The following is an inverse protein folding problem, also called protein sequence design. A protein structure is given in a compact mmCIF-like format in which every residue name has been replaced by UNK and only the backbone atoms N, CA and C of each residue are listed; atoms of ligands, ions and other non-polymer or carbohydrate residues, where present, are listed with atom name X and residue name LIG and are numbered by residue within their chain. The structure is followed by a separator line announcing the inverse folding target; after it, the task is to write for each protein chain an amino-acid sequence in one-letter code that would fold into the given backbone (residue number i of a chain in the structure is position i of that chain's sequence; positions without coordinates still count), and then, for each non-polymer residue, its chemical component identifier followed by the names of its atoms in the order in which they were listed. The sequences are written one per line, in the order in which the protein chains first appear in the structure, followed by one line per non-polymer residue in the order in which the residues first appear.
data_IF_085060400913
#
_entry.id   IF_085060400913
#
_cell.length_a   1.000
_cell.length_b   1.000
_cell.length_c   1.000
_cell.angle_alpha   90.00
_cell.angle_beta   90.00
_cell.angle_gamma   90.00
#
_symmetry.space_group_name_H-M   'P 1'
#
loop_
_entity.id
_entity.type
_entity.pdbx_description
1 polymer ?
#
# COMPACT_ATOMS: atom_id res chain seq x y z
N UNK A 1 8.94 17.77 -52.46
CA UNK A 1 9.22 16.33 -51.29
C UNK A 1 9.54 15.42 -52.19
N UNK A 2 10.97 14.53 -52.09
CA UNK A 2 10.99 13.77 -52.69
C UNK A 2 10.94 12.37 -51.25
N UNK A 3 10.42 11.67 -52.08
CA UNK A 3 9.88 10.14 -51.41
C UNK A 3 11.64 9.77 -51.52
N UNK A 4 12.32 9.40 -49.85
CA UNK A 4 13.36 8.45 -49.88
C UNK A 4 12.91 7.03 -49.31
N UNK A 5 12.68 5.93 -50.48
CA UNK A 5 12.40 4.74 -50.31
C UNK A 5 13.59 4.11 -49.69
N UNK A 6 13.67 3.40 -48.21
CA UNK A 6 14.82 2.40 -47.87
C UNK A 6 14.54 0.96 -47.70
N UNK A 7 15.29 0.51 -48.19
CA UNK A 7 14.62 -1.44 -48.63
C UNK A 7 16.19 -1.59 -47.52
N UNK A 8 15.06 -2.51 -46.14
CA UNK A 8 15.60 -2.66 -45.15
C UNK A 8 15.64 -4.30 -44.80
N UNK A 9 16.86 -4.78 -44.79
CA UNK A 9 17.84 -6.11 -44.89
C UNK A 9 18.28 -6.84 -43.86
N UNK A 10 17.97 -7.64 -43.34
CA UNK A 10 18.28 -7.98 -42.18
C UNK A 10 19.46 -9.24 -42.41
N UNK A 11 20.33 -9.68 -41.86
CA UNK A 11 21.14 -11.35 -42.00
C UNK A 11 20.25 -12.24 -42.47
N UNK A 12 19.08 -12.29 -42.11
CA UNK A 12 18.14 -13.47 -42.77
C UNK A 12 17.73 -13.22 -44.20
N UNK A 13 17.31 -12.14 -44.35
CA UNK A 13 16.74 -11.53 -45.71
C UNK A 13 16.06 -10.01 -45.67
N UNK A 14 15.52 -9.77 -46.52
CA UNK A 14 14.67 -8.30 -46.82
C UNK A 14 13.70 -8.68 -45.53
N UNK A 15 13.44 -7.30 -44.46
CA UNK A 15 12.71 -6.71 -43.44
C UNK A 15 11.57 -6.40 -43.47
N UNK A 16 11.98 -5.01 -44.15
CA UNK A 16 10.76 -4.26 -44.42
C UNK A 16 10.98 -3.01 -45.38
N UNK A 17 10.24 -2.67 -46.53
CA UNK A 17 10.17 -1.08 -47.18
C UNK A 17 9.80 -0.28 -46.00
N UNK A 18 10.70 0.93 -45.95
CA UNK A 18 10.29 2.77 -45.39
C UNK A 18 10.09 3.55 -46.40
N UNK A 19 9.39 4.23 -46.04
CA UNK A 19 9.10 5.47 -47.15
C UNK A 19 9.27 6.94 -46.45
N UNK A 20 10.18 7.86 -46.29
CA UNK A 20 10.59 8.76 -45.47
C UNK A 20 10.90 9.92 -46.69
N UNK A 21 10.51 11.10 -45.82
CA UNK A 21 10.72 12.36 -46.59
C UNK A 21 12.32 12.89 -46.58
N UNK A 22 12.94 13.33 -47.26
CA UNK A 22 14.01 13.70 -47.74
C UNK A 22 14.34 15.00 -47.46
N UNK A 23 15.12 15.64 -46.71
CA UNK A 23 16.02 15.01 -45.89
C UNK A 23 15.44 14.49 -44.63
N UNK A 24 16.17 13.45 -44.16
CA UNK A 24 16.32 12.63 -42.75
C UNK A 24 16.78 11.71 -42.32
N UNK A 25 17.33 12.25 -41.33
CA UNK A 25 18.63 11.53 -40.12
C UNK A 25 18.69 10.19 -39.95
N UNK A 26 19.55 9.48 -39.93
CA UNK A 26 19.66 7.91 -39.61
C UNK A 26 19.02 7.65 -38.23
N UNK A 27 18.51 8.81 -37.04
CA UNK A 27 17.74 8.89 -35.68
C UNK A 27 16.34 8.57 -36.77
N UNK A 28 15.80 9.20 -37.63
CA UNK A 28 14.42 9.43 -37.94
C UNK A 28 14.19 7.54 -38.34
N UNK A 29 15.06 6.93 -39.21
CA UNK A 29 15.08 5.66 -39.81
C UNK A 29 14.98 4.79 -38.63
N UNK A 30 15.35 5.16 -37.53
CA UNK A 30 15.31 4.25 -36.43
C UNK A 30 13.87 4.14 -36.25
N UNK A 31 13.60 5.25 -35.15
CA UNK A 31 12.58 5.83 -34.86
C UNK A 31 11.23 4.96 -35.79
N UNK A 32 11.54 5.17 -37.09
CA UNK A 32 10.93 4.20 -37.93
C UNK A 32 10.71 2.78 -37.91
N UNK A 33 11.92 2.38 -38.05
CA UNK A 33 11.69 0.88 -37.69
C UNK A 33 11.44 0.54 -36.30
N UNK A 34 11.99 1.08 -35.22
CA UNK A 34 11.15 0.93 -33.72
C UNK A 34 9.78 0.86 -33.81
N UNK A 35 9.16 1.74 -34.88
CA UNK A 35 7.59 1.57 -34.60
C UNK A 35 7.19 0.37 -35.81
N UNK A 36 7.60 0.38 -36.96
CA UNK A 36 7.28 -0.90 -37.48
C UNK A 36 7.89 -2.06 -37.12
N UNK A 37 9.06 -2.27 -36.63
CA UNK A 37 9.40 -3.71 -36.21
C UNK A 37 9.91 -4.17 -34.76
N UNK A 38 9.35 -2.99 -34.29
CA UNK A 38 9.40 -3.23 -32.61
C UNK A 38 10.45 -3.26 -31.90
N UNK A 39 11.79 -3.19 -33.21
CA UNK A 39 12.96 -3.17 -32.36
C UNK A 39 13.74 -1.83 -31.84
N UNK A 40 14.01 -1.58 -30.66
CA UNK A 40 14.72 -0.50 -29.69
C UNK A 40 15.31 -0.04 -30.59
N UNK A 41 15.68 1.67 -30.91
CA UNK A 41 16.29 1.95 -31.33
C UNK A 41 18.23 1.56 -31.04
N UNK A 42 18.10 1.00 -29.52
CA UNK A 42 19.28 1.20 -29.40
C UNK A 42 20.40 -0.71 -29.77
N UNK A 43 19.12 -1.51 -30.11
CA UNK A 43 19.64 -2.51 -30.54
C UNK A 43 19.95 -2.26 -31.98
N UNK A 44 19.46 -1.26 -32.69
CA UNK A 44 19.68 -1.04 -34.44
C UNK A 44 21.00 -0.51 -34.62
N UNK A 45 21.12 -1.76 -35.03
CA UNK A 45 23.04 -0.98 -36.00
C UNK A 45 22.45 -1.27 -37.51
N UNK A 46 22.40 0.26 -38.15
CA UNK A 46 22.21 0.24 -39.52
C UNK A 46 23.74 0.08 -40.40
N UNK A 47 23.63 -0.44 -41.24
CA UNK A 47 24.85 -0.65 -41.75
C UNK A 47 24.53 0.23 -43.30
N UNK A 48 25.07 0.99 -43.88
CA UNK A 48 24.86 1.61 -45.23
C UNK A 48 26.23 1.27 -45.88
N UNK A 49 25.63 -0.08 -46.67
CA UNK A 49 26.81 -1.12 -47.15
C UNK A 49 27.97 -1.67 -46.02
N UNK A 50 28.71 -1.02 -45.82
CA UNK A 50 29.87 -1.55 -44.93
C UNK A 50 30.39 -0.58 -43.96
N UNK A 51 29.72 0.80 -44.09
CA UNK A 51 30.17 1.62 -43.42
C UNK A 51 28.69 2.17 -42.09
N UNK A 52 29.02 2.13 -40.74
CA UNK A 52 27.92 2.39 -39.75
C UNK A 52 27.85 4.28 -39.90
N UNK A 53 26.52 4.65 -40.31
CA UNK A 53 26.79 5.86 -40.17
C UNK A 53 26.37 6.73 -38.41
N UNK A 54 26.82 7.79 -38.21
CA UNK A 54 26.32 8.50 -37.13
C UNK A 54 25.15 8.78 -36.87
N UNK A 55 24.16 8.99 -36.31
CA UNK A 55 23.27 9.07 -35.82
C UNK A 55 22.40 10.71 -36.69
N UNK A 56 23.73 11.44 -36.64
CA UNK A 56 23.12 12.84 -37.27
C UNK A 56 23.39 12.95 -38.87
N UNK A 57 23.77 11.63 -39.27
CA UNK A 57 24.01 11.40 -40.87
C UNK A 57 22.59 11.70 -41.62
N UNK A 58 22.78 12.97 -42.39
CA UNK A 58 21.66 12.94 -43.20
C UNK A 58 21.78 12.09 -44.89
N UNK A 59 20.56 11.47 -44.80
CA UNK A 59 19.87 10.66 -46.00
C UNK A 59 19.63 11.71 -47.20
N UNK A 60 19.95 12.10 -48.34
CA UNK A 60 19.79 12.40 -49.22
C UNK A 60 19.01 11.46 -50.25
N UNK A 61 18.22 11.96 -50.95
CA UNK A 61 17.21 11.39 -51.78
C UNK A 61 17.31 10.44 -52.82
N UNK A 62 16.88 9.36 -52.59
CA UNK A 62 17.51 8.04 -53.37
C UNK A 62 17.25 6.94 -53.23
N UNK A 63 16.94 5.56 -53.63
CA UNK A 63 16.73 4.11 -52.97
C UNK A 63 18.47 3.58 -52.40
N UNK A 64 18.18 3.77 -50.65
CA UNK A 64 19.35 3.06 -50.39
C UNK A 64 19.00 1.42 -49.25
N UNK A 65 19.36 0.57 -50.06
CA UNK A 65 19.85 -0.43 -48.75
C UNK A 65 20.75 -0.43 -47.93
N UNK A 66 19.46 -0.25 -46.52
CA UNK A 66 20.17 -0.56 -45.26
C UNK A 66 20.06 -1.48 -44.77
N UNK A 67 21.08 -2.47 -43.98
CA UNK A 67 20.72 -3.69 -43.24
C UNK A 67 21.26 -3.47 -42.28
N UNK A 68 20.20 -4.36 -41.79
CA UNK A 68 19.58 -3.77 -40.13
C UNK A 68 20.48 -4.95 -39.46
N UNK A 69 21.99 -4.61 -38.76
CA UNK A 69 21.87 -5.45 -37.51
C UNK A 69 21.37 -5.64 -36.41
N UNK A 70 20.53 -7.02 -35.62
CA UNK A 70 20.35 -6.58 -34.47
C UNK A 70 21.15 -7.11 -33.26
N UNK A 71 21.90 -6.21 -32.63
CA UNK A 71 23.10 -6.41 -31.85
C UNK A 71 22.11 -6.48 -30.11
N UNK A 72 22.04 -7.83 -29.77
CA UNK A 72 21.85 -7.27 -28.17
C UNK A 72 23.01 -6.95 -27.53
N UNK A 73 22.77 -5.52 -26.95
CA UNK A 73 23.52 -5.03 -26.20
C UNK A 73 24.84 -6.03 -25.47
N UNK A 74 24.52 -7.05 -24.88
CA UNK A 74 24.63 -8.49 -23.58
C UNK A 74 25.08 -9.70 -24.85
N UNK A 75 26.60 -9.81 -24.91
CA UNK A 75 26.87 -11.27 -25.64
C UNK A 75 25.69 -12.20 -24.61
N UNK A 76 25.28 -13.14 -25.74
CA UNK A 76 24.01 -14.30 -25.10
C UNK A 76 24.53 -14.98 -23.62
N UNK A 77 25.71 -15.46 -23.55
CA UNK A 77 26.80 -16.09 -22.32
C UNK A 77 26.70 -14.76 -21.37
N UNK A 78 26.89 -13.80 -21.24
CA UNK A 78 26.29 -12.89 -20.63
C UNK A 78 25.49 -12.73 -19.96
N UNK A 79 24.17 -12.65 -20.52
CA UNK A 79 22.91 -12.28 -20.68
C UNK A 79 22.27 -13.48 -19.67
N UNK A 80 22.66 -14.62 -20.51
CA UNK A 80 22.41 -16.17 -19.43
C UNK A 80 22.42 -16.01 -18.18
N UNK A 81 23.54 -15.65 -17.91
CA UNK A 81 24.80 -15.74 -16.21
C UNK A 81 23.68 -14.38 -15.50
N UNK A 82 23.46 -13.56 -16.17
CA UNK A 82 22.63 -12.20 -15.62
C UNK A 82 20.97 -12.92 -15.05
N UNK A 83 20.37 -13.62 -15.93
CA UNK A 83 19.06 -14.35 -15.91
C UNK A 83 19.37 -15.11 -14.74
N UNK A 84 19.93 -16.18 -14.90
CA UNK A 84 20.19 -17.02 -13.61
C UNK A 84 20.52 -16.33 -12.53
N UNK A 85 21.46 -15.26 -12.56
CA UNK A 85 21.91 -14.59 -11.10
C UNK A 85 20.32 -13.72 -10.49
N UNK A 86 19.50 -13.02 -11.55
CA UNK A 86 18.29 -12.43 -11.19
C UNK A 86 17.21 -13.33 -10.91
N UNK A 87 17.21 -14.62 -11.25
CA UNK A 87 16.35 -15.36 -10.95
C UNK A 87 16.30 -15.65 -9.10
N UNK A 88 17.47 -16.17 -9.04
CA UNK A 88 17.53 -16.13 -7.17
C UNK A 88 17.29 -15.22 -6.69
N UNK A 89 17.67 -13.68 -7.04
CA UNK A 89 18.08 -12.48 -6.45
C UNK A 89 17.50 -11.15 -7.52
N UNK A 90 16.53 -10.77 -7.19
CA UNK A 90 16.57 -9.80 -8.04
C UNK A 90 17.11 -8.22 -7.43
N UNK A 91 17.97 -8.59 -6.12
CA UNK A 91 18.52 -7.03 -5.65
C UNK A 91 20.02 -6.74 -6.46
N UNK A 92 20.07 -8.36 -6.99
CA UNK A 92 21.55 -8.21 -7.86
C UNK A 92 22.11 -7.74 -9.02
N UNK A 93 20.60 -6.74 -9.41
CA UNK A 93 20.43 -6.11 -10.63
C UNK A 93 21.76 -4.60 -10.42
N UNK A 94 22.03 -4.34 -9.03
CA UNK A 94 22.55 -3.42 -8.53
C UNK A 94 23.90 -3.43 -8.65
N UNK A 95 24.82 -4.29 -8.91
CA UNK A 95 26.16 -4.88 -8.97
C UNK A 95 26.14 -4.83 -10.44
N UNK A 96 24.86 -5.07 -11.49
CA UNK A 96 25.03 -5.02 -12.80
C UNK A 96 25.12 -3.42 -13.51
N UNK A 97 26.00 -4.27 -14.98
CA UNK A 97 26.51 -2.82 -15.26
C UNK A 97 25.25 -1.93 -15.89
N UNK A 98 25.25 -1.05 -16.78
CA UNK A 98 24.42 -0.28 -17.20
C UNK A 98 23.70 -0.59 -18.23
N UNK A 99 24.39 -1.42 -19.11
CA UNK A 99 23.63 -2.68 -20.27
C UNK A 99 22.36 -3.39 -19.64
N UNK A 100 22.64 -4.00 -18.74
CA UNK A 100 21.87 -4.65 -17.92
C UNK A 100 20.97 -4.17 -17.44
N UNK A 101 21.06 -2.64 -16.57
CA UNK A 101 20.18 -1.96 -16.04
C UNK A 101 19.04 -1.33 -17.30
N UNK A 102 19.32 -1.36 -18.05
CA UNK A 102 18.67 -0.82 -19.41
C UNK A 102 18.04 -2.43 -20.41
N UNK A 103 18.61 -3.40 -19.73
CA UNK A 103 17.81 -4.60 -20.49
C UNK A 103 16.38 -4.82 -19.93
N UNK A 104 15.43 -4.33 -20.86
CA UNK A 104 13.92 -4.64 -20.31
C UNK A 104 13.69 -5.97 -20.02
N UNK A 105 13.95 -7.18 -20.56
CA UNK A 105 13.98 -8.34 -20.57
C UNK A 105 14.36 -8.71 -18.82
N UNK A 106 15.94 -8.49 -19.19
CA UNK A 106 16.38 -8.74 -17.69
C UNK A 106 16.07 -7.91 -16.38
N UNK A 107 15.94 -6.79 -16.58
CA UNK A 107 14.93 -5.81 -15.42
C UNK A 107 13.87 -6.32 -14.93
N UNK A 108 12.80 -7.05 -16.32
CA UNK A 108 11.39 -7.37 -16.17
C UNK A 108 11.61 -8.27 -15.33
N UNK A 109 12.39 -9.45 -15.08
CA UNK A 109 12.40 -10.82 -14.63
C UNK A 109 13.29 -10.51 -13.05
N UNK A 110 14.31 -9.57 -12.97
CA UNK A 110 14.63 -9.01 -11.36
C UNK A 110 13.25 -8.64 -10.53
N UNK A 111 12.69 -7.42 -11.51
CA UNK A 111 11.27 -7.02 -10.93
C UNK A 111 10.46 -8.32 -10.16
N UNK A 112 10.02 -9.11 -11.67
CA UNK A 112 9.25 -10.30 -10.79
C UNK A 112 9.51 -10.66 -9.59
N UNK A 113 11.12 -11.05 -9.42
CA UNK A 113 11.71 -11.72 -8.15
C UNK A 113 11.59 -10.28 -6.80
N UNK A 114 12.13 -9.33 -7.12
CA UNK A 114 11.95 -8.20 -6.16
C UNK A 114 11.45 -7.11 -6.88
N UNK A 115 10.62 -6.77 -6.55
CA UNK A 115 9.77 -5.04 -6.92
C UNK A 115 10.50 -4.24 -7.03
N UNK A 116 11.33 -4.04 -5.91
CA UNK A 116 12.19 -3.05 -5.39
C UNK A 116 13.30 -2.54 -6.60
N UNK A 117 13.77 -4.00 -7.18
CA UNK A 117 14.56 -3.94 -8.34
C UNK A 117 14.30 -2.85 -9.34
N UNK A 118 13.32 -2.12 -9.38
CA UNK A 118 13.13 -0.97 -10.06
C UNK A 118 13.41 0.03 -9.85
N UNK A 119 13.88 0.76 -8.89
CA UNK A 119 14.97 1.54 -8.50
C UNK A 119 16.35 1.60 -9.51
N UNK A 120 16.72 0.39 -9.78
CA UNK A 120 18.22 0.29 -10.13
C UNK A 120 17.62 0.29 -11.74
N UNK A 121 16.53 0.32 -12.17
CA UNK A 121 16.75 0.24 -13.75
C UNK A 121 17.03 1.54 -14.17
N UNK A 122 17.16 1.63 -15.63
CA UNK A 122 17.28 3.14 -16.38
C UNK A 122 16.05 3.50 -16.35
N UNK A 123 15.99 4.84 -16.57
CA UNK A 123 15.02 5.80 -16.38
C UNK A 123 13.91 5.81 -17.60
N UNK A 124 14.59 4.97 -18.53
CA UNK A 124 13.08 5.02 -19.23
C UNK A 124 12.54 3.27 -19.25
N UNK A 125 12.91 2.70 -18.09
CA UNK A 125 12.45 1.40 -17.80
C UNK A 125 11.86 1.59 -16.76
N UNK A 126 12.14 2.59 -15.84
CA UNK A 126 10.99 3.26 -15.00
C UNK A 126 9.90 4.21 -15.27
N UNK A 127 9.81 4.58 -16.60
CA UNK A 127 8.95 4.99 -17.56
C UNK A 127 8.10 3.73 -18.31
N UNK A 128 8.46 2.48 -18.39
CA UNK A 128 7.37 1.58 -18.88
C UNK A 128 6.70 1.44 -18.34
N UNK A 129 5.23 0.63 -18.84
CA UNK A 129 4.18 1.04 -18.18
C UNK A 129 4.24 -0.57 -18.01
N UNK A 130 4.43 -1.80 -18.72
CA UNK A 130 4.49 -2.91 -18.38
C UNK A 130 5.71 -3.41 -17.21
N UNK A 131 6.65 -3.48 -17.47
CA UNK A 131 7.72 -3.54 -15.70
C UNK A 131 7.53 -2.66 -14.99
N UNK A 132 6.79 -1.47 -14.81
CA UNK A 132 6.43 -0.73 -13.83
C UNK A 132 5.70 -1.29 -13.47
N UNK A 133 3.87 -1.92 -14.34
CA UNK A 133 2.84 -3.07 -13.53
C UNK A 133 3.50 -4.24 -12.88
N UNK A 134 4.77 -4.95 -13.68
CA UNK A 134 4.66 -6.22 -13.35
C UNK A 134 5.35 -5.87 -11.36
N UNK A 135 6.26 -4.52 -11.01
CA UNK A 135 7.23 -3.98 -9.94
C UNK A 135 5.69 -4.16 -9.17
N UNK A 136 4.85 -2.99 -9.46
CA UNK A 136 3.96 -2.80 -8.27
C UNK A 136 2.73 -4.34 -7.75
N UNK A 137 2.83 -4.99 -8.59
CA UNK A 137 1.96 -6.10 -8.31
C UNK A 137 2.75 -6.83 -7.74
N UNK A 138 3.96 -7.13 -7.74
CA UNK A 138 4.81 -7.74 -6.77
C UNK A 138 5.45 -6.77 -5.42
N UNK A 139 5.77 -5.69 -5.78
CA UNK A 139 5.86 -4.75 -4.13
C UNK A 139 5.71 -3.54 -4.63
N UNK A 140 4.02 -3.15 -3.79
CA UNK A 140 2.95 -1.75 -4.03
C UNK A 140 4.06 -0.60 -3.61
N UNK A 141 5.02 -0.43 -2.83
CA UNK A 141 5.62 0.34 -2.57
C UNK A 141 7.05 1.08 -3.92
N UNK A 142 6.97 0.00 -5.14
CA UNK A 142 7.49 -0.04 -6.38
C UNK A 142 7.15 1.24 -6.54
N UNK A 143 5.94 1.95 -6.54
CA UNK A 143 5.21 2.88 -7.35
C UNK A 143 6.05 4.39 -6.68
N UNK A 144 6.91 4.33 -6.12
CA UNK A 144 7.98 5.28 -5.65
C UNK A 144 9.09 5.40 -6.80
N UNK A 145 9.57 4.69 -7.73
CA UNK A 145 10.46 4.55 -8.39
C UNK A 145 9.98 4.93 -9.89
N UNK A 146 8.65 4.59 -9.66
CA UNK A 146 8.04 4.83 -11.24
C UNK A 146 8.54 6.61 -11.93
N UNK A 147 8.10 6.68 -12.47
CA UNK A 147 7.90 8.13 -13.39
C UNK A 147 6.99 9.00 -12.67
N UNK A 148 7.02 10.45 -13.02
CA UNK A 148 5.97 11.16 -12.72
C UNK A 148 4.77 10.59 -13.40
N UNK A 149 4.74 10.59 -14.61
CA UNK A 149 3.77 10.00 -15.45
C UNK A 149 2.90 8.46 -14.88
N UNK A 150 3.39 7.86 -14.55
CA UNK A 150 3.07 6.79 -14.23
C UNK A 150 2.37 6.91 -13.36
N UNK A 151 3.22 7.78 -11.74
CA UNK A 151 2.33 7.76 -10.51
C UNK A 151 1.08 8.67 -10.95
N UNK A 152 0.45 8.87 -12.15
CA UNK A 152 -0.77 9.42 -12.25
C UNK A 152 -1.87 8.75 -13.00
N UNK A 153 -1.76 7.54 -13.41
CA UNK A 153 -1.97 6.42 -14.25
C UNK A 153 -3.01 5.86 -12.75
N UNK A 154 -4.35 5.79 -12.87
CA UNK A 154 -5.09 5.41 -12.08
C UNK A 154 -5.09 3.81 -12.07
N UNK A 155 -4.83 3.24 -13.08
CA UNK A 155 -5.01 2.02 -13.01
C UNK A 155 -3.43 1.09 -12.04
N UNK A 156 -2.29 1.91 -12.90
CA UNK A 156 -1.41 1.54 -12.14
C UNK A 156 -1.49 1.84 -10.48
N UNK A 157 -1.87 2.67 -10.10
CA UNK A 157 -2.03 3.31 -8.69
C UNK A 157 -2.76 2.24 -8.12
N UNK A 158 -3.99 2.11 -8.44
CA UNK A 158 -4.77 0.92 -7.60
C UNK A 158 -4.34 -0.35 -7.54
N UNK A 159 -3.33 -0.94 -8.45
CA UNK A 159 -2.94 -2.04 -8.33
C UNK A 159 -1.91 -2.17 -7.39
N UNK A 160 -1.07 -0.98 -7.12
CA UNK A 160 0.05 -0.64 -6.45
C UNK A 160 -0.40 -0.67 -4.35
N UNK A 161 -1.74 0.55 -4.68
CA UNK A 161 -2.55 0.41 -3.19
C UNK A 161 -3.42 -1.30 -2.59
N UNK A 162 -3.56 -1.58 -3.61
CA UNK A 162 -4.36 -3.21 -3.42
C UNK A 162 -3.27 -4.22 -3.06
N UNK A 163 -2.01 -3.70 -3.42
CA UNK A 163 -0.98 -4.89 -2.95
C UNK A 163 -0.60 -4.39 -1.53
N UNK A 164 -0.38 -2.81 -1.69
CA UNK A 164 0.10 -2.38 0.14
C UNK A 164 -0.33 -0.49 -0.21
N UNK A 165 -1.38 -0.50 0.96
CA UNK A 165 -2.38 0.67 1.00
C UNK A 165 -1.55 1.96 0.74
N UNK A 166 0.00 1.74 1.86
CA UNK A 166 0.82 2.75 2.14
C UNK A 166 1.48 3.51 0.50
N UNK A 167 1.66 2.44 -0.70
CA UNK A 167 1.53 2.91 -1.93
C UNK A 167 0.98 4.66 -1.90
N UNK A 168 -0.35 4.59 -1.61
CA UNK A 168 -0.92 6.22 -1.95
C UNK A 168 0.19 7.08 -1.74
N UNK A 169 0.84 7.46 -0.93
CA UNK A 169 1.97 8.54 -0.69
C UNK A 169 2.21 8.78 -1.92
N UNK A 170 2.79 7.54 -2.75
CA UNK A 170 3.58 8.06 -3.73
C UNK A 170 2.87 8.46 -5.09
N UNK A 171 1.67 8.31 -5.19
CA UNK A 171 0.68 8.37 -5.69
C UNK A 171 0.45 10.36 -6.43
N UNK A 172 -0.12 10.47 -7.56
CA UNK A 172 0.14 11.56 -8.18
C UNK A 172 -0.93 12.85 -7.02
N UNK A 173 -1.19 13.89 -6.82
CA UNK A 173 -1.43 14.50 -5.88
C UNK A 173 -2.99 14.70 -6.42
N UNK A 174 -3.55 13.98 -7.80
CA UNK A 174 -4.66 14.39 -8.13
C UNK A 174 -5.47 13.16 -7.42
N UNK A 175 -4.38 11.61 -7.51
CA UNK A 175 -4.99 10.45 -7.01
C UNK A 175 -5.10 10.06 -5.81
N UNK A 176 -4.11 10.97 -5.13
CA UNK A 176 -3.92 11.10 -3.53
C UNK A 176 -5.13 11.46 -2.81
N UNK A 177 -6.31 12.23 -3.95
CA UNK A 177 -7.39 12.72 -3.51
C UNK A 177 -8.91 11.84 -4.14
N UNK A 178 -8.55 11.39 -4.86
CA UNK A 178 -9.31 10.31 -5.64
C UNK A 178 -9.94 9.67 -4.52
N UNK A 179 -11.65 9.96 -3.90
CA UNK A 179 -12.30 8.48 -3.28
C UNK A 179 -11.67 7.14 -3.60
N UNK A 180 -11.96 6.51 -5.00
CA UNK A 180 -12.11 5.43 -4.73
C UNK A 180 -10.55 4.51 -4.82
N UNK A 181 -9.43 5.48 -5.36
CA UNK A 181 -8.15 5.36 -4.56
C UNK A 181 -8.30 5.07 -3.32
N UNK A 182 -8.30 6.32 -2.71
CA UNK A 182 -8.25 6.07 -1.15
C UNK A 182 -9.14 5.17 -0.34
N UNK A 183 -9.97 5.02 -0.68
CA UNK A 183 -11.19 3.88 -0.06
C UNK A 183 -10.27 2.41 -0.56
N UNK A 184 -9.73 2.23 -1.80
CA UNK A 184 -9.32 0.63 -1.56
C UNK A 184 -7.65 0.59 -0.65
N UNK A 185 -6.58 1.74 -0.38
CA UNK A 185 -5.96 1.98 0.39
C UNK A 185 -6.28 0.95 1.60
N UNK A 186 -7.71 2.32 1.82
CA UNK A 186 -8.06 2.02 3.65
C UNK A 186 -8.27 0.68 3.60
N UNK A 187 -9.03 0.13 2.54
CA UNK A 187 -9.73 -1.08 2.60
C UNK A 187 -8.55 -2.27 2.83
N UNK A 188 -7.40 -2.06 2.27
CA UNK A 188 -6.22 -3.09 2.35
C UNK A 188 -5.28 -2.09 3.71
N UNK A 189 -5.29 -1.49 3.95
CA UNK A 189 -4.77 -1.00 5.38
C UNK A 189 -5.19 -0.21 6.26
N UNK A 190 -6.32 -0.25 7.47
CA UNK A 190 -6.96 1.26 7.73
C UNK A 190 -6.35 2.11 8.51
N UNK A 191 -4.79 2.26 8.46
CA UNK A 191 -3.90 2.94 9.53
C UNK A 191 -3.52 4.13 7.93
N UNK A 192 -3.72 3.90 6.68
CA UNK A 192 -3.06 4.96 6.00
C UNK A 192 -4.16 6.17 6.30
N UNK A 193 -5.29 5.82 7.06
CA UNK A 193 -6.16 7.25 7.05
C UNK A 193 -4.98 8.15 8.42
N UNK A 194 -4.28 7.56 8.80
CA UNK A 194 -3.41 8.17 10.06
C UNK A 194 -1.93 8.62 9.51
N UNK A 195 -1.98 8.19 8.26
CA UNK A 195 -0.68 9.02 7.35
C UNK A 195 -0.06 10.04 6.89
N UNK A 196 0.93 10.83 7.24
CA UNK A 196 0.98 12.27 6.97
C UNK A 196 0.75 12.67 5.19
N UNK A 197 -0.61 13.36 5.03
CA UNK A 197 -0.28 13.98 3.66
C UNK A 197 -1.88 13.03 3.32
N UNK A 198 -2.58 11.87 4.08
CA UNK A 198 -3.74 11.47 3.80
C UNK A 198 -4.98 12.56 3.33
N UNK A 199 -5.70 13.09 2.61
CA UNK A 199 -6.33 14.50 2.72
C UNK A 199 -7.95 14.23 3.68
N UNK A 200 -7.66 15.80 4.33
CA UNK A 200 -8.59 15.83 5.57
C UNK A 200 -10.59 15.19 4.81
N UNK A 201 -10.53 15.96 3.68
CA UNK A 201 -11.54 15.86 3.01
C UNK A 201 -11.76 14.44 3.22
N UNK A 202 -11.12 12.87 2.73
CA UNK A 202 -11.36 12.11 2.86
C UNK A 202 -11.65 11.06 4.03
N UNK A 203 -11.51 12.23 5.26
CA UNK A 203 -11.43 11.33 6.73
C UNK A 203 -12.88 11.52 6.85
N UNK A 204 -13.39 13.09 6.32
CA UNK A 204 -15.09 13.07 6.27
C UNK A 204 -15.97 12.26 5.37
N UNK A 205 -15.33 11.46 4.96
CA UNK A 205 -16.16 10.73 3.93
C UNK A 205 -16.74 9.11 4.78
N UNK A 206 -18.14 9.27 4.46
CA UNK A 206 -18.39 7.94 5.19
C UNK A 206 -17.93 6.19 5.27
N UNK A 207 -17.60 6.42 3.46
CA UNK A 207 -17.69 5.25 3.26
C UNK A 207 -16.39 4.45 3.95
N UNK A 208 -15.04 5.98 2.98
CA UNK A 208 -13.95 5.77 4.03
C UNK A 208 -13.62 5.39 5.54
N UNK A 209 -14.03 6.17 6.40
CA UNK A 209 -14.37 6.18 7.63
C UNK A 209 -14.76 4.83 8.26
N UNK A 210 -15.70 4.24 7.18
CA UNK A 210 -16.59 2.78 8.00
C UNK A 210 -15.37 1.71 7.61
N UNK A 211 -14.88 1.88 6.19
CA UNK A 211 -13.42 1.53 5.81
C UNK A 211 -12.56 1.21 7.22
N UNK A 212 -11.84 2.37 7.36
CA UNK A 212 -11.19 2.43 8.13
C UNK A 212 -11.45 1.71 9.70
N UNK A 213 -12.71 1.81 10.03
CA UNK A 213 -12.88 1.86 11.40
C UNK A 213 -13.46 -0.09 11.58
N UNK A 214 -13.48 -0.32 10.13
CA UNK A 214 -14.01 -1.72 10.20
C UNK A 214 -12.51 -2.66 10.31
N UNK A 215 -11.82 -2.45 10.08
CA UNK A 215 -10.11 -2.51 9.43
C UNK A 215 -9.37 -2.38 11.12
N UNK A 216 -9.64 -1.60 11.64
CA UNK A 216 -9.49 -1.70 13.44
C UNK A 216 -9.96 -0.21 13.97
N UNK A 217 -10.63 -0.45 15.19
CA UNK A 217 -12.00 0.50 15.27
C UNK A 217 -10.87 1.71 15.65
N UNK A 218 -9.70 1.96 16.31
CA UNK A 218 -9.32 2.57 17.01
C UNK A 218 -8.06 3.55 16.23
N UNK A 219 -8.77 3.31 14.49
CA UNK A 219 -8.96 4.16 13.66
C UNK A 219 -9.71 4.90 13.61
N UNK A 220 -10.95 5.50 14.60
CA UNK A 220 -11.96 6.12 14.90
C UNK A 220 -10.96 7.78 15.27
N UNK A 221 -10.12 7.79 16.10
CA UNK A 221 -9.32 8.83 16.47
C UNK A 221 -8.95 9.57 15.17
N UNK A 222 -8.91 9.09 14.15
CA UNK A 222 -8.40 9.57 13.05
C UNK A 222 -9.61 10.77 11.56
N UNK A 223 -10.60 9.77 12.11
CA UNK A 223 -11.49 10.15 10.87
C UNK A 223 -12.16 11.77 11.65
N UNK A 224 -12.71 11.95 10.81
CA UNK A 224 -13.40 13.46 10.56
C UNK A 224 -14.19 13.75 12.14
N UNK A 225 -14.27 14.85 12.74
CA UNK A 225 -15.12 14.79 14.06
C UNK A 225 -16.25 14.76 13.98
N UNK A 226 -17.39 14.78 12.97
CA UNK A 226 -18.48 14.98 12.71
C UNK A 226 -19.03 13.54 12.80
N UNK A 227 -17.96 12.95 12.20
CA UNK A 227 -18.52 11.36 11.72
C UNK A 227 -18.38 10.55 12.99
N UNK A 228 -17.42 11.12 13.99
CA UNK A 228 -17.37 10.30 15.53
C UNK A 228 -18.66 10.94 16.30
N UNK A 229 -19.46 11.43 15.72
CA UNK A 229 -20.60 11.71 16.07
C UNK A 229 -21.67 10.44 15.60
N UNK A 230 -21.43 10.16 14.59
CA UNK A 230 -22.29 9.04 14.00
C UNK A 230 -22.57 7.76 14.81
N UNK A 231 -23.95 7.39 15.03
CA UNK A 231 -23.73 6.60 15.80
C UNK A 231 -23.52 5.06 15.42
N UNK A 232 -23.63 4.83 13.50
CA UNK A 232 -23.41 3.54 13.08
C UNK A 232 -22.01 3.39 13.15
N UNK A 233 -21.57 4.48 13.00
CA UNK A 233 -19.60 4.37 12.74
C UNK A 233 -18.98 4.01 13.94
N UNK A 234 -19.34 4.43 14.89
CA UNK A 234 -18.86 4.43 16.36
C UNK A 234 -19.37 3.07 16.92
N UNK A 235 -20.39 2.50 16.65
CA UNK A 235 -21.16 0.93 16.96
C UNK A 235 -19.86 0.32 16.18
N UNK A 236 -20.01 0.78 14.68
CA UNK A 236 -18.78 -0.63 14.36
C UNK A 236 -17.94 -0.40 14.57
N UNK A 237 -17.05 0.40 14.90
CA UNK A 237 -15.50 0.30 15.57
C UNK A 237 -15.67 0.09 16.81
N UNK A 238 -16.61 0.55 17.86
CA UNK A 238 -16.59 -0.24 18.82
C UNK A 238 -16.54 -2.07 19.04
N UNK A 239 -17.69 -2.19 17.87
CA UNK A 239 -17.71 -3.69 17.72
C UNK A 239 -16.23 -4.61 17.28
N UNK A 240 -15.44 -3.94 16.59
CA UNK A 240 -14.28 -4.34 15.80
C UNK A 240 -13.33 -3.96 17.21
N UNK A 241 -12.89 -2.80 17.88
CA UNK A 241 -12.43 -2.79 19.35
C UNK A 241 -13.35 -1.82 20.16
N UNK A 242 -13.10 -2.23 21.15
CA UNK A 242 -13.63 -1.60 22.30
C UNK A 242 -13.18 -0.53 23.07
N UNK A 243 -12.23 -0.42 22.36
CA UNK A 243 -11.50 0.72 22.98
C UNK A 243 -11.29 2.27 21.99
N UNK A 244 -12.24 2.05 20.84
CA UNK A 244 -12.35 2.81 20.21
C UNK A 244 -13.49 3.82 20.77
N UNK A 245 -14.17 3.98 22.02
CA UNK A 245 -15.64 4.21 22.57
C UNK A 245 -14.89 5.67 23.26
N UNK A 246 -13.04 5.71 23.91
CA UNK A 246 -12.24 6.68 24.20
C UNK A 246 -12.48 8.15 22.94
N UNK A 247 -12.64 7.78 21.72
CA UNK A 247 -12.42 8.28 20.60
C UNK A 247 -13.54 8.98 20.12
N UNK A 248 -15.17 8.43 20.36
CA UNK A 248 -16.31 8.82 20.52
C UNK A 248 -16.32 9.92 20.55
N UNK A 249 -18.14 10.79 20.31
CA UNK A 249 -18.46 11.48 20.82
C UNK A 249 -18.61 11.27 22.69
N UNK A 250 -18.93 11.95 23.38
CA UNK A 250 -18.98 11.20 25.29
C UNK A 250 -20.29 11.02 25.40
N UNK A 251 -21.35 11.55 24.00
CA UNK A 251 -22.90 11.29 24.57
C UNK A 251 -22.34 9.03 24.16
N UNK A 252 -22.10 8.55 23.65
CA UNK A 252 -22.13 7.26 23.47
C UNK A 252 -21.76 6.48 24.97
N UNK A 253 -21.06 7.57 25.54
CA UNK A 253 -20.98 6.39 26.88
C UNK A 253 -22.15 6.32 27.85
N UNK A 254 -23.19 7.17 27.71
CA UNK A 254 -24.82 6.84 27.49
C UNK A 254 -25.28 5.98 27.04
N UNK A 255 -25.22 5.82 25.64
CA UNK A 255 -25.33 4.58 25.04
C UNK A 255 -24.99 3.18 25.26
N UNK A 256 -26.42 2.38 25.92
CA UNK A 256 -26.89 1.47 26.25
C UNK A 256 -25.59 0.28 25.29
N UNK A 257 -26.13 0.22 24.02
CA UNK A 257 -25.88 -0.94 22.91
C UNK A 257 -24.63 -0.21 22.85
N UNK A 258 -23.73 0.67 22.03
CA UNK A 258 -22.46 1.05 22.02
C UNK A 258 -21.58 0.41 23.22
N UNK A 259 -22.28 0.47 24.60
CA UNK A 259 -21.35 0.51 26.02
C UNK A 259 -21.29 -1.12 26.01
N UNK A 260 -22.86 -1.70 26.14
CA UNK A 260 -22.52 -2.85 25.86
C UNK A 260 -21.42 -4.16 24.63
N UNK A 261 -21.40 -3.53 23.51
CA UNK A 261 -20.42 -3.85 22.38
C UNK A 261 -18.80 -3.56 23.14
N UNK A 262 -18.33 -2.58 24.06
CA UNK A 262 -17.44 -2.27 24.49
C UNK A 262 -17.18 -2.93 25.52
N UNK A 263 -17.75 -2.97 26.57
CA UNK A 263 -17.79 -3.67 27.75
C UNK A 263 -17.57 -5.17 27.36
N UNK A 264 -18.02 -6.12 26.44
CA UNK A 264 -18.16 -7.65 25.86
C UNK A 264 -16.38 -7.38 25.42
N UNK A 265 -16.10 -6.30 25.03
CA UNK A 265 -14.84 -6.53 24.24
C UNK A 265 -13.75 -6.70 25.44
N UNK A 266 -13.67 -5.48 26.47
CA UNK A 266 -12.81 -5.12 27.93
C UNK A 266 -14.11 -4.39 28.91
N UNK A 267 -14.05 -5.52 29.22
CA UNK A 267 -14.84 -5.09 30.95
C UNK A 267 -14.96 -4.16 31.85
N UNK A 268 -13.19 -3.68 31.73
CA UNK A 268 -12.66 -2.38 32.61
C UNK A 268 -13.50 -1.06 31.80
N UNK A 269 -13.79 -1.05 30.30
CA UNK A 269 -14.35 -0.16 29.70
C UNK A 269 -15.91 0.02 30.66
N UNK A 270 -16.35 -0.69 31.47
CA UNK A 270 -17.37 0.24 32.41
C UNK A 270 -17.09 1.34 33.13
N UNK A 271 -15.69 1.48 33.19
CA UNK A 271 -15.35 2.74 33.76
C UNK A 271 -15.63 4.32 32.65
N UNK A 272 -15.61 3.96 31.42
CA UNK A 272 -15.80 4.77 30.96
C UNK A 272 -17.35 5.11 30.43
N UNK A 273 -18.32 4.41 31.32
CA UNK A 273 -19.92 4.85 30.67
C UNK A 273 -20.26 5.48 31.83
N UNK A 274 -21.38 6.00 31.41
CA UNK A 274 -22.34 7.52 32.49
C UNK A 274 -22.48 6.45 33.96
N UNK A 275 -22.97 7.47 34.67
CA UNK A 275 -23.30 6.39 36.19
C UNK A 275 -24.88 5.73 36.04
N UNK A 276 -25.23 6.19 35.18
CA UNK A 276 -26.80 5.38 34.74
C UNK A 276 -26.44 3.90 34.16
N UNK A 277 -25.44 3.97 33.52
CA UNK A 277 -25.12 2.59 32.88
C UNK A 277 -23.97 1.92 33.91
N UNK A 278 -23.46 2.02 34.71
CA UNK A 278 -22.94 1.99 35.93
C UNK A 278 -23.67 1.29 37.08
N UNK A 279 -24.56 2.19 36.97
CA UNK A 279 -26.00 1.39 37.84
C UNK A 279 -26.96 0.68 36.92
N UNK A 280 -26.44 0.35 35.37
CA UNK A 280 -27.77 -0.66 34.98
C UNK A 280 -27.17 -2.19 35.36
N UNK A 281 -27.62 -2.97 36.17
CA UNK A 281 -26.98 -4.96 36.28
C UNK A 281 -26.80 -5.14 35.31
N UNK A 282 -27.46 -5.08 34.36
CA UNK A 282 -27.23 -6.00 32.97
C UNK A 282 -25.72 -5.30 32.56
N UNK A 283 -25.43 -4.18 32.11
CA UNK A 283 -24.02 -3.78 32.02
C UNK A 283 -23.08 -4.10 32.21
N UNK A 284 -23.30 -4.07 33.81
CA UNK A 284 -22.20 -4.30 34.74
C UNK A 284 -22.19 -5.72 35.09
N UNK A 285 -22.98 -6.70 35.21
CA UNK A 285 -23.05 -8.05 34.91
C UNK A 285 -22.33 -8.29 33.89
N UNK A 286 -22.38 -7.85 32.53
CA UNK A 286 -21.70 -8.53 31.48
C UNK A 286 -20.43 -8.22 31.82
N UNK A 287 -20.13 -6.58 32.37
CA UNK A 287 -18.55 -6.39 32.37
C UNK A 287 -17.75 -7.48 32.84
N UNK A 288 -18.69 -8.13 33.92
CA UNK A 288 -18.08 -8.98 35.06
C UNK A 288 -17.37 -10.32 34.56
N UNK A 289 -18.32 -10.47 33.70
CA UNK A 289 -17.98 -12.09 33.10
C UNK A 289 -16.88 -12.35 32.37
N UNK A 290 -16.62 -11.14 31.95
CA UNK A 290 -14.64 -11.09 31.08
C UNK A 290 -14.09 -10.57 32.03
N UNK A 291 -14.41 -9.47 33.18
CA UNK A 291 -12.75 -8.77 34.23
C UNK A 291 -13.99 -8.94 35.47
N UNK A 292 -13.47 -9.42 36.15
CA UNK A 292 -14.07 -9.51 37.98
C UNK A 292 -13.60 -8.12 38.74
N UNK A 293 -12.83 -7.71 37.44
CA UNK A 293 -11.70 -6.35 38.56
C UNK A 293 -13.04 -4.95 37.68
N UNK A 294 -14.02 -5.47 36.49
CA UNK A 294 -14.87 -4.21 36.66
C UNK A 294 -15.73 -4.22 37.45
N UNK A 295 -16.57 -4.89 38.48
CA UNK A 295 -17.13 -4.60 39.47
C UNK A 295 -16.25 -3.55 40.43
N UNK A 296 -15.15 -2.59 40.54
CA UNK A 296 -14.76 -1.48 41.11
C UNK A 296 -15.12 -0.67 40.32
N UNK A 297 -15.60 -0.73 39.21
CA UNK A 297 -16.47 0.72 38.24
C UNK A 297 -18.19 0.65 38.49
N UNK A 298 -18.51 -0.77 38.89
CA UNK A 298 -19.80 -0.30 38.92
C UNK A 298 -20.56 0.78 40.40
N UNK A 299 -21.38 1.46 40.33
CA UNK A 299 -22.25 2.05 40.93
C UNK A 299 -21.89 1.59 42.78
N UNK A 300 -21.82 2.15 43.91
CA UNK A 300 -21.92 1.81 45.26
C UNK A 300 -23.12 0.53 45.71
N UNK A 301 -24.26 0.51 45.38
CA UNK A 301 -25.26 -0.61 44.94
C UNK A 301 -24.65 -1.75 44.43
N UNK A 302 -24.43 -1.87 43.58
CA UNK A 302 -24.11 -2.57 42.53
C UNK A 302 -22.53 -3.54 43.21
N UNK A 303 -22.11 -2.58 43.36
CA UNK A 303 -20.22 -2.78 44.39
C UNK A 303 -20.77 -3.84 45.42
N UNK A 304 -21.87 -3.88 46.51
CA UNK A 304 -22.14 -4.64 47.32
C UNK A 304 -22.76 -5.72 47.30
N UNK A 305 -23.59 -5.56 45.69
CA UNK A 305 -24.22 -6.73 45.41
C UNK A 305 -23.61 -7.82 45.53
N UNK A 306 -24.24 -9.15 46.61
CA UNK A 306 -23.14 -10.58 46.28
C UNK A 306 -23.95 -11.17 45.55
N UNK A 307 -24.74 -10.91 44.55
CA UNK A 307 -24.22 -11.70 43.33
C UNK A 307 -23.64 -11.81 42.68
N UNK A 308 -23.28 -10.49 42.41
CA UNK A 308 -22.24 -9.93 41.78
C UNK A 308 -20.77 -9.57 41.77
N UNK A 309 -20.51 -10.07 43.21
CA UNK A 309 -19.74 -10.12 43.72
C UNK A 309 -19.00 -11.63 43.98
N UNK A 310 -20.08 -12.38 43.78
CA UNK A 310 -20.00 -14.35 43.46
C UNK A 310 -19.81 -14.16 42.36
N UNK A 311 -19.97 -13.57 41.69
CA UNK A 311 -19.75 -13.21 39.66
C UNK A 311 -18.38 -13.37 39.46
N UNK A 312 -17.51 -12.49 40.44
CA UNK A 312 -16.18 -11.26 39.58
C UNK A 312 -15.81 -12.55 41.02
N UNK A 313 -15.55 -13.04 41.96
CA UNK A 313 -14.83 -13.70 42.79
C UNK A 313 -14.18 -15.23 41.50
N UNK A 314 -14.85 -15.52 40.17
CA UNK A 314 -14.65 -16.70 40.00
C UNK A 314 -13.34 -17.08 38.88
N UNK A 315 -12.80 -17.80 38.93
CA UNK A 315 -11.53 -17.91 38.76
C UNK A 315 -11.48 -17.63 37.10
N UNK A 316 -12.08 -18.00 36.27
CA UNK A 316 -12.75 -17.56 34.97
C UNK A 316 -12.13 -16.25 34.34
N UNK A 317 -12.26 -15.05 35.26
CA UNK A 317 -11.94 -14.01 35.45
C UNK A 317 -10.51 -13.65 35.03
N UNK A 318 -10.54 -12.86 34.14
CA UNK A 318 -8.73 -12.18 34.21
C UNK A 318 -7.75 -11.92 35.08
N UNK A 319 -8.92 -11.25 35.73
CA UNK A 319 -7.99 -11.32 36.99
C UNK A 319 -9.37 -10.85 38.27
N UNK A 320 -8.95 -11.91 38.97
CA UNK A 320 -10.04 -12.29 39.96
C UNK A 320 -9.69 -11.21 41.36
N UNK A 321 -11.10 -11.17 41.90
CA UNK A 321 -11.25 -10.38 43.21
C UNK A 321 -11.31 -11.34 44.11
N UNK A 322 -10.51 -10.73 45.59
CA UNK A 322 -11.24 -11.76 46.65
C UNK A 322 -11.76 -10.45 47.83
N UNK A 323 -12.36 -11.03 48.82
CA UNK A 323 -13.42 -10.20 49.55
C UNK A 323 -11.96 -10.78 51.11
N UNK A 324 -11.64 -9.20 51.65
CA UNK A 324 -11.40 -8.94 52.85
C UNK A 324 -11.69 -8.18 53.68
N UNK A 325 -12.51 -8.47 54.75
CA UNK A 325 -13.65 -7.79 55.82
C UNK A 325 -14.29 -6.67 54.90
N UNK A 326 -15.33 -7.56 53.92
CA UNK A 326 -16.53 -6.65 53.53
C UNK A 326 -15.66 -5.40 52.43
N UNK A 327 -14.22 -5.81 51.88
CA UNK A 327 -13.69 -4.87 50.82
C UNK A 327 -13.13 -5.95 49.97
N UNK A 328 -13.06 -5.22 48.80
CA UNK A 328 -12.60 -5.98 47.87
C UNK A 328 -11.26 -6.00 47.31
N UNK A 329 -10.70 -6.62 47.98
CA UNK A 329 -9.01 -7.18 47.77
C UNK A 329 -8.65 -7.70 46.67
N UNK A 330 -7.95 -7.23 45.01
CA UNK A 330 -7.07 -7.86 44.57
C UNK A 330 -6.66 -8.55 44.60
N UNK A 331 -6.36 -10.10 43.83
CA UNK A 331 -4.90 -10.41 43.88
C UNK A 331 -4.55 -9.95 42.54
N UNK A 332 -3.20 -9.68 43.21
CA UNK A 332 -2.76 -9.57 42.07
C UNK A 332 -1.46 -11.12 40.75
N UNK A 333 -1.90 -11.07 40.27
CA UNK A 333 -1.63 -11.74 39.24
C UNK A 333 -0.50 -10.82 38.64
N UNK A 334 0.80 -11.06 38.55
CA UNK A 334 1.78 -10.31 38.09
C UNK A 334 1.49 -10.78 35.93
N UNK A 335 1.40 -9.50 35.50
CA UNK A 335 1.56 -9.98 34.14
C UNK A 335 1.12 -8.63 33.10
N UNK A 336 0.04 -7.67 33.97
CA UNK A 336 -0.52 -6.19 32.81
C UNK A 336 -0.41 -5.22 33.59
N UNK A 337 0.60 -5.01 34.41
CA UNK A 337 1.32 -3.50 34.66
C UNK A 337 2.20 -2.55 33.73
N UNK A 338 3.04 -3.76 32.96
CA UNK A 338 3.68 -3.36 32.14
C UNK A 338 3.50 -2.42 31.15
N UNK A 339 2.40 -2.51 30.22
CA UNK A 339 1.92 -1.55 29.72
C UNK A 339 1.53 -0.11 29.76
N UNK A 340 1.02 0.32 31.36
CA UNK A 340 0.37 1.24 31.92
C UNK A 340 1.81 2.51 31.99
N UNK A 341 2.54 1.63 32.47
CA UNK A 341 3.84 2.51 33.10
C UNK A 341 4.80 3.26 31.98
N UNK A 342 5.02 2.31 30.93
CA UNK A 342 5.36 3.48 29.58
C UNK A 342 4.79 4.08 28.58
N UNK A 343 3.58 4.42 29.02
CA UNK A 343 3.05 5.50 28.28
C UNK A 343 2.80 6.82 28.91
N UNK A 344 3.47 6.70 30.08
CA UNK A 344 3.75 7.74 30.88
C UNK A 344 5.03 8.15 31.01
N UNK A 345 5.85 7.57 30.47
CA UNK A 345 7.44 8.00 30.72
C UNK A 345 7.79 8.83 28.76
N UNK A 346 7.60 8.73 28.25
CA UNK A 346 8.05 9.39 26.96
C UNK A 346 6.77 10.38 26.06
N UNK A 347 6.83 11.67 27.32
CA UNK A 347 6.70 12.95 26.30
C UNK A 347 7.38 13.51 25.01
#
# INVERSE_FOLDING_TARGET
MVALELRVSGLTGPLCDLSLCAPCTVQDVKDALQEKLGVPVQEQRLLLGSEEPDASFLLSAGDLDVSLLRCPKLSSESWAQWAETLQEDGMELLFAPEEVQADRELVTLAVRHCGDALALAAEELRSDRDVAMAAVSQAGLALSFVSAALKADKDLVLRAVRQNGLALRHASAALQRDADVALAAVEQNGYVIAEPGFDSALRDDPQVAHAAVSYDGCTLKHVGSDLRKDRQLVLTAVKSNGNAIQWADARFRSDREVMMAAVRYHGTLLRCASEDLRNDRQVVYQAILGHGYALSYASETLRSDPELISLASRPHSHIPIRLEAGKIVYIEAAAHFVWLALAHSRS
#
